data_IF_134797583881
#
_entry.id   IF_134797583881
#
_cell.length_a   1.000
_cell.length_b   1.000
_cell.length_c   1.000
_cell.angle_alpha   90.00
_cell.angle_beta   90.00
_cell.angle_gamma   90.00
#
_symmetry.space_group_name_H-M   'P 1'
#
loop_
_entity.id
_entity.type
_entity.pdbx_description
1 polymer ?
#
# COMPACT_ATOMS: atom_id res chain seq x y z
N UNK A 1 9.52 16.07 5.81
CA UNK A 1 9.80 15.13 4.82
C UNK A 1 9.96 13.85 5.62
N UNK A 2 9.60 12.44 5.04
CA UNK A 2 10.21 11.49 5.56
C UNK A 2 10.46 10.51 4.34
N UNK A 3 11.37 9.67 5.41
CA UNK A 3 12.45 8.86 4.42
C UNK A 3 11.78 7.18 4.65
N UNK A 4 11.29 6.50 3.70
CA UNK A 4 11.36 4.77 4.19
C UNK A 4 12.47 4.26 3.10
N UNK A 5 13.10 3.40 4.09
CA UNK A 5 14.36 2.15 3.78
C UNK A 5 13.68 0.78 3.21
N UNK A 6 13.75 0.02 2.98
CA UNK A 6 13.53 -1.01 2.53
C UNK A 6 14.09 -2.46 1.52
N UNK A 7 13.76 -2.79 1.53
CA UNK A 7 14.01 -4.66 0.63
C UNK A 7 13.08 -4.92 -0.05
N UNK A 8 12.73 -4.25 -0.91
CA UNK A 8 11.37 -4.81 -1.90
C UNK A 8 12.13 -5.91 -2.71
N UNK A 9 11.08 -6.83 -3.35
CA UNK A 9 10.98 -8.27 -4.27
C UNK A 9 11.25 -7.75 -5.63
N UNK A 10 12.67 -8.33 -5.40
CA UNK A 10 13.28 -8.03 -7.12
C UNK A 10 12.17 -8.18 -8.08
N UNK A 11 11.28 -9.12 -7.89
CA UNK A 11 10.47 -9.73 -9.28
C UNK A 11 8.91 -8.80 -9.12
N UNK A 12 8.98 -7.85 -8.24
CA UNK A 12 7.57 -7.25 -8.47
C UNK A 12 8.02 -6.07 -9.38
N UNK A 13 6.98 -5.67 -9.64
CA UNK A 13 6.87 -3.97 -9.94
C UNK A 13 7.25 -3.23 -8.85
N UNK A 14 8.01 -2.49 -8.92
CA UNK A 14 8.85 -1.73 -7.49
C UNK A 14 7.60 -0.16 -7.41
N UNK A 15 7.65 -0.01 -6.19
CA UNK A 15 6.13 1.02 -5.43
C UNK A 15 7.11 2.21 -6.31
N UNK A 16 8.02 3.14 -6.59
CA UNK A 16 8.16 4.24 -7.58
C UNK A 16 7.39 3.67 -9.05
N UNK A 17 7.31 2.42 -9.73
CA UNK A 17 6.65 2.65 -11.17
C UNK A 17 5.43 2.44 -10.93
N UNK A 18 4.65 1.87 -10.13
CA UNK A 18 3.54 1.86 -9.46
C UNK A 18 2.93 3.39 -9.34
N UNK A 19 3.73 4.25 -8.61
CA UNK A 19 3.53 5.64 -8.06
C UNK A 19 3.64 6.61 -9.59
N UNK A 20 4.31 6.33 -10.21
CA UNK A 20 4.03 6.56 -11.23
C UNK A 20 2.72 6.53 -12.57
N UNK A 21 2.02 5.46 -12.24
CA UNK A 21 1.39 5.03 -12.80
C UNK A 21 -0.17 5.51 -12.19
N UNK A 22 -0.13 5.97 -10.61
CA UNK A 22 -0.86 6.46 -9.71
C UNK A 22 -0.67 7.93 -10.43
N UNK A 23 -0.01 8.79 -10.51
CA UNK A 23 0.27 9.99 -10.99
C UNK A 23 -0.20 9.97 -11.86
N UNK A 24 -0.13 9.35 -13.24
CA UNK A 24 -0.99 9.38 -14.50
C UNK A 24 -2.25 9.16 -14.62
N UNK A 25 -2.70 8.30 -13.46
CA UNK A 25 -3.88 8.46 -13.70
C UNK A 25 -4.85 9.62 -12.91
N UNK A 26 -4.35 10.02 -11.52
CA UNK A 26 -4.79 11.19 -10.85
C UNK A 26 -4.69 12.80 -11.73
N UNK A 27 -3.56 12.34 -12.68
CA UNK A 27 -4.03 14.01 -13.85
C UNK A 27 -4.71 13.70 -14.79
N UNK A 28 -5.80 12.65 -15.36
CA UNK A 28 -6.85 12.31 -15.60
C UNK A 28 -7.97 12.15 -14.50
N UNK A 29 -8.04 12.51 -13.34
CA UNK A 29 -9.00 12.28 -12.44
C UNK A 29 -8.26 13.24 -11.39
N UNK A 30 -9.18 14.73 -11.41
CA UNK A 30 -8.78 14.95 -10.26
C UNK A 30 -9.36 15.12 -8.45
N UNK A 31 -10.44 14.30 -8.85
CA UNK A 31 -10.73 13.40 -7.29
C UNK A 31 -9.50 12.47 -6.54
N UNK A 32 -8.80 12.46 -7.42
CA UNK A 32 -7.84 11.10 -6.82
C UNK A 32 -6.70 12.64 -6.48
N UNK A 33 -6.15 13.34 -7.42
CA UNK A 33 -4.92 14.20 -6.90
C UNK A 33 -4.33 14.26 -6.13
N UNK A 34 -5.63 15.23 -5.15
CA UNK A 34 -4.98 15.57 -3.51
C UNK A 34 -5.22 14.48 -2.85
N UNK A 35 -5.40 12.90 -3.47
CA UNK A 35 -5.29 12.04 -1.91
C UNK A 35 -4.60 10.49 -2.01
N UNK A 36 -3.65 11.02 -3.15
CA UNK A 36 -2.03 9.91 -2.97
C UNK A 36 -0.89 10.09 -2.86
N UNK A 37 -0.44 9.71 -2.27
CA UNK A 37 1.21 10.16 -1.61
C UNK A 37 2.33 10.59 -2.60
N UNK A 38 2.90 11.66 -2.08
CA UNK A 38 3.87 12.51 -3.39
C UNK A 38 5.30 12.21 -2.95
N UNK A 39 5.77 11.43 -4.11
CA UNK A 39 7.08 10.78 -3.64
C UNK A 39 8.05 12.19 -4.03
N UNK A 40 8.70 12.33 -3.79
CA UNK A 40 9.86 13.50 -3.62
C UNK A 40 11.21 13.04 -4.19
N UNK A 41 11.38 11.86 -4.06
CA UNK A 41 12.75 11.44 -4.67
C UNK A 41 12.91 10.13 -4.40
N UNK A 42 13.53 9.51 -4.88
CA UNK A 42 13.75 7.95 -4.70
C UNK A 42 15.05 7.40 -5.44
N UNK A 43 16.28 6.48 -4.61
CA UNK A 43 16.93 5.32 -4.98
C UNK A 43 16.75 4.07 -5.08
N UNK A 44 17.26 3.26 -6.21
CA UNK A 44 17.35 1.87 -6.14
C UNK A 44 18.92 1.32 -6.08
N UNK A 45 19.29 0.47 -5.66
CA UNK A 45 20.54 -0.08 -5.05
C UNK A 45 20.59 -0.72 -6.54
N UNK A 46 22.17 -1.43 -6.61
CA UNK A 46 22.09 -2.37 -7.96
C UNK A 46 22.91 -3.80 -7.53
N UNK A 47 22.84 -3.74 -6.01
CA UNK A 47 23.42 -4.95 -5.22
C UNK A 47 22.00 -5.34 -4.25
N UNK A 48 21.45 -6.96 -5.51
CA UNK A 48 20.30 -7.32 -4.81
C UNK A 48 20.48 -8.15 -3.55
N UNK A 49 19.80 -9.04 -3.12
CA UNK A 49 20.31 -9.65 -2.02
C UNK A 49 20.45 -11.05 -2.22
N UNK A 50 20.47 -11.88 -3.88
CA UNK A 50 20.94 -12.53 -4.34
C UNK A 50 22.69 -12.80 -4.68
N UNK A 51 22.67 -11.27 -4.92
CA UNK A 51 24.42 -11.20 -4.99
C UNK A 51 25.50 -11.82 -3.67
N UNK A 52 24.56 -11.18 -2.76
CA UNK A 52 25.27 -11.16 -1.25
C UNK A 52 24.99 -12.80 -0.48
N UNK A 53 23.74 -13.39 -0.96
CA UNK A 53 23.66 -14.83 -0.82
C UNK A 53 24.41 -16.00 -1.62
N UNK A 54 24.76 -15.28 -2.75
CA UNK A 54 25.82 -16.08 -3.70
C UNK A 54 27.22 -15.88 -3.41
N UNK A 55 27.42 -14.88 -3.19
CA UNK A 55 29.15 -14.74 -2.33
C UNK A 55 29.23 -15.39 -0.77
N UNK A 56 27.88 -15.52 -0.30
CA UNK A 56 28.01 -16.60 0.96
C UNK A 56 28.40 -17.92 1.04
N UNK A 57 27.75 -18.11 -0.15
CA UNK A 57 27.69 -19.78 -0.28
C UNK A 57 26.26 -20.11 -0.09
N UNK A 58 25.02 -19.36 -0.30
CA UNK A 58 23.71 -19.91 0.31
C UNK A 58 23.25 -20.73 -1.10
N UNK A 59 22.93 -22.18 -0.44
CA UNK A 59 21.88 -22.43 -1.48
C UNK A 59 20.62 -21.62 -2.14
N UNK A 60 20.45 -21.96 -3.52
CA UNK A 60 19.25 -21.19 -4.50
C UNK A 60 19.17 -19.26 -4.54
N UNK A 61 20.58 -19.15 -4.79
CA UNK A 61 20.57 -17.48 -3.86
C UNK A 61 19.52 -16.39 -4.50
N UNK A 62 19.50 -17.28 -5.84
CA UNK A 62 18.20 -15.94 -6.65
C UNK A 62 17.11 -16.69 -6.10
N UNK A 63 16.59 -16.97 -5.29
CA UNK A 63 15.11 -16.95 -4.91
C UNK A 63 14.87 -15.87 -3.88
N UNK A 64 13.60 -15.87 -4.27
CA UNK A 64 12.91 -14.37 -3.28
C UNK A 64 14.30 -12.80 -3.52
N UNK A 65 14.93 -12.91 -4.12
CA UNK A 65 15.87 -12.17 -4.22
C UNK A 65 15.18 -10.74 -3.83
N UNK A 66 15.55 -9.70 -3.26
CA UNK A 66 15.19 -8.59 -2.89
C UNK A 66 16.17 -7.10 -3.18
N UNK A 67 15.78 -6.22 -3.74
CA UNK A 67 16.70 -4.76 -4.04
C UNK A 67 16.48 -3.91 -2.63
N UNK A 68 17.45 -2.89 -2.03
CA UNK A 68 17.68 -1.63 -1.46
C UNK A 68 16.83 -0.68 -2.32
N UNK A 69 15.98 -0.14 -1.43
CA UNK A 69 15.47 0.93 -1.89
C UNK A 69 15.41 2.25 -0.73
N UNK A 70 15.60 3.29 -1.50
CA UNK A 70 15.17 4.55 -0.41
C UNK A 70 13.81 5.38 -1.30
N UNK A 71 13.13 5.53 -0.38
CA UNK A 71 12.25 6.51 -1.14
C UNK A 71 12.13 7.58 0.20
N UNK A 72 11.60 9.06 -0.60
CA UNK A 72 11.43 10.29 0.20
C UNK A 72 10.36 10.66 -0.38
N UNK A 73 9.03 10.73 0.79
CA UNK A 73 8.02 11.30 0.47
C UNK A 73 7.64 12.74 1.51
N UNK A 74 6.76 13.51 1.07
CA UNK A 74 6.06 14.08 2.07
C UNK A 74 5.34 13.75 3.13
N UNK A 75 5.43 14.81 4.24
CA UNK A 75 5.44 14.18 5.60
C UNK A 75 3.59 14.17 5.88
N UNK A 76 3.28 13.28 5.95
CA UNK A 76 1.54 12.87 6.58
C UNK A 76 1.80 12.59 7.77
N UNK A 77 0.47 12.31 8.25
CA UNK A 77 -0.13 12.37 9.46
C UNK A 77 -1.21 10.90 9.47
N UNK A 78 -0.98 10.05 10.43
CA UNK A 78 -2.07 8.89 10.60
C UNK A 78 -3.37 9.36 10.42
N UNK A 79 -4.42 8.78 9.97
CA UNK A 79 -5.90 8.49 10.37
C UNK A 79 -6.26 8.21 11.66
N UNK A 80 -5.39 7.64 12.36
CA UNK A 80 -5.65 8.09 14.09
C UNK A 80 -6.12 9.21 14.66
N UNK A 81 -5.33 9.95 14.18
CA UNK A 81 -5.62 11.75 14.51
C UNK A 81 -7.04 12.03 14.56
N UNK A 82 -7.67 11.82 13.40
CA UNK A 82 -8.74 11.98 13.07
C UNK A 82 -10.17 10.89 13.69
N UNK A 83 -11.24 11.70 13.84
CA UNK A 83 -12.42 11.06 14.17
C UNK A 83 -13.57 11.88 13.58
N UNK A 84 -14.85 11.04 13.88
CA UNK A 84 -15.84 10.84 13.13
C UNK A 84 -16.07 11.44 11.46
N UNK A 85 -16.71 12.70 11.05
CA UNK A 85 -16.79 12.86 9.62
C UNK A 85 -15.50 13.50 9.29
N UNK A 86 -14.58 13.69 10.03
CA UNK A 86 -13.27 14.10 8.97
C UNK A 86 -12.22 12.69 8.82
N UNK A 87 -12.82 11.39 8.72
CA UNK A 87 -12.10 9.94 8.57
C UNK A 87 -12.19 10.06 6.79
N UNK A 88 -11.20 8.98 6.81
CA UNK A 88 -10.61 8.96 5.14
C UNK A 88 -11.78 8.82 4.06
N UNK A 89 -11.87 9.47 3.24
CA UNK A 89 -12.92 8.91 1.95
C UNK A 89 -12.26 8.00 1.04
N UNK A 90 -13.20 6.82 0.83
CA UNK A 90 -12.38 6.09 -0.06
C UNK A 90 -12.73 5.68 -1.74
N UNK A 91 -13.67 7.13 -1.89
CA UNK A 91 -13.54 7.10 -3.32
C UNK A 91 -12.90 7.43 -4.14
N UNK A 92 -11.51 8.24 -3.64
CA UNK A 92 -10.33 7.96 -4.85
C UNK A 92 -9.89 6.67 -4.77
N UNK A 93 -9.95 5.83 -3.89
CA UNK A 93 -8.94 4.60 -4.36
C UNK A 93 -9.82 3.48 -4.96
N UNK A 94 -11.41 4.03 -5.28
CA UNK A 94 -12.13 3.15 -5.98
C UNK A 94 -11.80 3.79 -7.47
N UNK A 95 -11.50 5.12 -8.03
CA UNK A 95 -11.34 5.40 -8.76
C UNK A 95 -10.16 4.51 -9.45
N UNK A 96 -8.69 4.40 -8.27
CA UNK A 96 -7.78 3.81 -8.74
C UNK A 96 -7.55 2.58 -9.32
N UNK A 97 -9.10 1.37 -8.16
CA UNK A 97 -9.10 0.40 -8.75
C UNK A 97 -9.54 -0.17 -9.97
N UNK A 98 -10.47 0.77 -10.54
CA UNK A 98 -11.09 1.12 -11.72
C UNK A 98 -10.02 0.56 -13.10
N UNK A 99 -9.07 1.93 -12.53
CA UNK A 99 -8.10 2.73 -13.73
C UNK A 99 -6.86 0.83 -13.41
N UNK A 100 -7.09 -0.08 -12.67
CA UNK A 100 -6.69 -1.14 -12.86
C UNK A 100 -5.29 -1.06 -11.95
N UNK A 101 -5.23 -0.23 -10.89
CA UNK A 101 -4.10 -0.20 -9.60
C UNK A 101 -4.85 -0.75 -8.30
N UNK A 102 -4.50 -1.76 -7.88
CA UNK A 102 -4.91 -2.20 -7.07
C UNK A 102 -4.00 -2.39 -5.74
N UNK A 103 -4.50 -1.52 -4.70
CA UNK A 103 -3.49 -1.88 -3.51
C UNK A 103 -3.37 -2.22 -2.41
N UNK A 104 -4.46 -3.42 -2.22
CA UNK A 104 -4.39 -4.63 -1.51
C UNK A 104 -3.72 -4.60 -0.16
N UNK A 105 -3.36 -3.31 -0.15
CA UNK A 105 -2.87 -3.59 1.80
C UNK A 105 -3.94 -2.67 2.37
N UNK A 106 -4.82 -2.51 2.72
CA UNK A 106 -5.43 -1.53 3.54
C UNK A 106 -5.62 -1.69 4.65
N UNK A 107 -4.76 -0.54 5.59
CA UNK A 107 -4.38 -0.84 7.34
C UNK A 107 -4.56 0.85 7.36
N UNK A 108 -4.67 0.67 9.21
CA UNK A 108 -4.15 2.25 9.72
C UNK A 108 -3.46 3.25 9.31
N UNK A 109 -2.35 2.20 9.24
CA UNK A 109 -0.69 2.85 9.05
C UNK A 109 -0.95 3.42 7.63
N UNK A 110 -1.68 3.00 6.33
CA UNK A 110 -1.50 3.09 5.45
C UNK A 110 -2.72 4.14 4.91
N UNK A 111 -3.32 4.32 5.95
CA UNK A 111 -4.57 5.69 6.42
C UNK A 111 -4.03 7.12 6.80
N UNK A 112 -3.23 7.66 5.80
CA UNK A 112 -2.82 9.09 6.26
C UNK A 112 -3.52 10.32 5.98
N UNK A 113 -3.20 11.57 6.39
CA UNK A 113 -3.50 12.52 6.20
C UNK A 113 -2.81 13.52 6.23
N UNK A 114 -3.04 15.02 5.39
CA UNK A 114 -2.50 16.53 5.90
C UNK A 114 -3.66 17.33 5.64
N UNK A 115 -3.03 18.87 5.83
CA UNK A 115 -4.11 19.88 5.66
C UNK A 115 -3.93 20.54 4.57
N UNK A 116 -4.97 21.19 3.71
CA UNK A 116 -4.39 21.97 2.94
C UNK A 116 -5.39 22.86 2.66
N UNK A 117 -5.59 24.57 2.86
CA UNK A 117 -6.71 25.34 2.65
C UNK A 117 -7.63 25.12 3.62
N UNK A 118 -7.17 24.75 4.97
CA UNK A 118 -8.09 24.63 5.66
C UNK A 118 -9.02 23.33 5.54
N UNK A 119 -8.92 22.17 4.56
CA UNK A 119 -9.28 21.15 4.26
C UNK A 119 -8.42 20.02 4.86
N UNK A 120 -9.22 19.06 5.40
CA UNK A 120 -8.10 18.12 5.51
C UNK A 120 -8.65 16.85 4.54
N UNK A 121 -7.05 16.39 4.20
CA UNK A 121 -7.10 15.56 3.40
C UNK A 121 -6.50 14.22 3.39
N UNK A 122 -7.47 13.00 3.13
CA UNK A 122 -6.91 11.94 3.48
C UNK A 122 -6.09 11.75 2.32
N UNK A 123 -5.02 10.31 2.91
CA UNK A 123 -4.10 9.94 1.44
C UNK A 123 -3.82 8.40 1.95
N UNK A 124 -4.16 7.59 0.87
CA UNK A 124 -3.69 6.32 1.06
C UNK A 124 -2.62 6.19 0.54
N UNK A 125 -1.24 5.74 1.55
CA UNK A 125 0.07 5.79 1.34
C UNK A 125 0.43 4.35 1.27
N UNK A 126 1.56 3.85 0.93
CA UNK A 126 2.06 2.44 0.94
C UNK A 126 1.61 1.75 -0.13
N UNK A 127 2.39 1.44 -1.51
CA UNK A 127 1.90 0.69 -2.91
C UNK A 127 2.73 -0.06 -3.39
N UNK A 128 3.93 -0.76 -2.15
CA UNK A 128 4.98 -1.25 -1.74
C UNK A 128 4.34 -2.92 -2.64
N UNK A 129 2.78 -2.80 -2.12
CA UNK A 129 2.34 -4.29 -1.84
C UNK A 129 1.33 -4.42 -3.27
N UNK A 130 1.10 -3.20 -3.94
CA UNK A 130 -0.01 -2.90 -4.93
C UNK A 130 0.37 -3.83 -6.27
N UNK A 131 -0.52 -3.99 -7.01
CA UNK A 131 -0.57 -4.58 -7.79
C UNK A 131 -1.25 -3.83 -9.26
N UNK A 132 -0.79 -4.09 -10.57
CA UNK A 132 -1.49 -3.70 -11.95
C UNK A 132 -2.14 -4.82 -12.15
N UNK A 133 -3.34 -4.68 -13.09
CA UNK A 133 -4.27 -5.58 -13.53
C UNK A 133 -3.42 -5.88 -14.84
N UNK A 134 -2.61 -5.63 -15.36
CA UNK A 134 -1.99 -6.14 -16.27
C UNK A 134 -0.63 -6.73 -16.08
N UNK A 135 -0.20 -6.82 -14.94
CA UNK A 135 1.03 -7.46 -14.31
C UNK A 135 1.04 -8.92 -14.48
N UNK A 136 2.16 -9.31 -15.15
CA UNK A 136 2.36 -10.76 -15.50
C UNK A 136 2.93 -11.54 -14.32
N UNK A 137 2.25 -11.88 -13.28
CA UNK A 137 2.96 -12.83 -11.79
C UNK A 137 1.38 -13.24 -11.12
N UNK A 138 2.00 -14.28 -9.67
CA UNK A 138 0.59 -14.43 -9.02
C UNK A 138 -0.49 -13.32 -8.75
N UNK A 139 -1.48 -13.06 -9.02
CA UNK A 139 -2.54 -12.21 -8.80
C UNK A 139 -2.77 -12.46 -7.41
N UNK A 140 -2.27 -13.67 -6.46
CA UNK A 140 -2.83 -14.10 -5.58
C UNK A 140 -2.19 -13.71 -4.32
N UNK A 141 -2.83 -13.71 -3.24
CA UNK A 141 -2.07 -13.23 -1.32
C UNK A 141 -0.97 -13.62 -1.06
N UNK A 142 -0.09 -14.25 -2.09
CA UNK A 142 1.14 -14.83 -2.00
C UNK A 142 2.20 -13.42 -1.30
N UNK A 143 1.95 -13.80 0.64
CA UNK A 143 2.38 -13.42 1.13
C UNK A 143 2.09 -11.15 1.09
N UNK A 144 2.09 -11.06 2.58
CA UNK A 144 2.04 -9.89 3.52
C UNK A 144 0.57 -8.57 3.49
N UNK A 145 -0.46 -9.15 3.25
CA UNK A 145 -0.94 -8.31 3.46
C UNK A 145 -1.59 -7.88 5.35
N UNK A 146 -1.93 -6.67 6.01
CA UNK A 146 -2.40 -6.90 7.61
C UNK A 146 -2.77 -7.63 7.55
N UNK A 147 -2.90 -8.98 8.45
CA UNK A 147 -3.67 -10.19 8.99
C UNK A 147 -4.53 -9.65 9.28
N UNK A 148 -4.71 -8.81 10.53
CA UNK A 148 -6.35 -8.57 11.31
C UNK A 148 -6.95 -7.27 10.36
N UNK A 149 -6.52 -7.25 9.18
CA UNK A 149 -7.54 -6.03 8.34
C UNK A 149 -7.80 -6.70 6.91
N UNK A 150 -7.50 -8.11 7.36
CA UNK A 150 -7.37 -8.79 5.27
C UNK A 150 -8.76 -9.40 5.36
N UNK A 151 -9.68 -9.40 4.37
CA UNK A 151 -10.83 -9.82 4.17
C UNK A 151 -11.35 -11.66 4.33
N UNK A 152 -12.09 -11.75 4.77
CA UNK A 152 -12.58 -13.30 5.68
C UNK A 152 -12.61 -14.51 4.22
N UNK A 153 -12.54 -13.88 2.92
CA UNK A 153 -12.27 -15.15 2.09
C UNK A 153 -10.78 -15.43 1.60
N UNK A 154 -9.97 -13.95 1.86
CA UNK A 154 -8.48 -14.29 1.90
C UNK A 154 -7.99 -14.82 2.79
N UNK A 155 -8.31 -15.05 3.72
CA UNK A 155 -7.98 -15.59 5.44
C UNK A 155 -8.40 -17.07 5.13
N UNK A 156 -8.60 -17.38 4.28
CA UNK A 156 -9.20 -18.81 3.86
C UNK A 156 -7.73 -19.83 3.42
N UNK A 157 -7.50 -20.94 3.68
CA UNK A 157 -6.80 -21.65 2.65
C UNK A 157 -6.33 -21.56 1.46
N UNK A 158 -7.42 -21.23 0.57
CA UNK A 158 -7.46 -21.36 -0.89
C UNK A 158 -6.74 -19.67 -0.76
N UNK A 159 -7.43 -18.70 0.07
CA UNK A 159 -6.96 -16.90 -0.37
C UNK A 159 -5.49 -16.99 0.01
N UNK A 160 -4.88 -17.76 1.16
CA UNK A 160 -3.22 -17.91 1.19
C UNK A 160 -2.50 -18.52 0.16
N UNK A 161 -3.24 -19.46 -0.61
CA UNK A 161 -2.50 -20.05 -1.31
C UNK A 161 -2.56 -19.24 -2.74
N UNK A 162 -3.00 -18.03 -2.60
CA UNK A 162 -3.51 -17.08 -3.66
C UNK A 162 -4.40 -17.33 -5.18
N UNK A 163 -5.46 -18.90 -4.69
CA UNK A 163 -6.35 -19.02 -5.61
C UNK A 163 -7.29 -18.33 -5.74
N UNK A 164 -7.79 -17.48 -4.10
CA UNK A 164 -9.12 -16.46 -4.24
C UNK A 164 -8.41 -15.38 -5.10
N UNK A 165 -9.41 -14.67 -6.24
CA UNK A 165 -9.06 -13.53 -6.87
C UNK A 165 -9.25 -12.13 -6.30
N UNK A 166 -8.25 -11.84 -6.11
CA UNK A 166 -8.75 -10.08 -5.38
C UNK A 166 -9.57 -9.64 -5.57
N UNK A 167 -11.04 -8.99 -5.41
CA UNK A 167 -11.64 -8.10 -6.07
C UNK A 167 -11.89 -7.15 -4.80
N UNK A 168 -12.66 -5.70 -5.17
CA UNK A 168 -12.91 -4.94 -4.72
C UNK A 168 -13.44 -4.52 -3.80
N UNK A 169 -14.58 -5.82 -3.34
CA UNK A 169 -15.17 -5.82 -1.90
C UNK A 169 -14.37 -6.36 -1.19
N UNK A 170 -12.58 -6.75 -1.37
CA UNK A 170 -11.95 -7.44 -0.07
C UNK A 170 -11.31 -6.34 0.09
N UNK A 171 -11.04 -5.05 -0.51
CA UNK A 171 -10.29 -3.88 0.30
C UNK A 171 -11.78 -2.97 0.94
N UNK A 172 -12.54 -3.33 0.40
CA UNK A 172 -13.96 -2.40 0.84
C UNK A 172 -13.96 -2.89 2.57
N UNK A 173 -14.25 -4.49 2.42
CA UNK A 173 -14.14 -5.13 3.55
C UNK A 173 -12.88 -4.77 4.47
N UNK A 174 -11.52 -4.74 4.29
CA UNK A 174 -10.60 -3.91 4.54
C UNK A 174 -10.58 -2.72 5.39
N UNK A 175 -11.87 -1.72 4.42
CA UNK A 175 -11.73 -0.17 5.56
C UNK A 175 -12.73 -0.78 6.47
N UNK A 176 -13.86 -1.75 5.95
CA UNK A 176 -14.57 -1.39 7.49
C UNK A 176 -13.87 -2.13 8.86
N UNK A 177 -12.90 -2.69 8.82
CA UNK A 177 -11.99 -3.28 9.73
C UNK A 177 -11.17 -2.20 10.09
N UNK A 178 -10.79 -1.83 9.38
CA UNK A 178 -9.81 -0.49 9.85
C UNK A 178 -10.35 0.70 10.75
N UNK A 179 -11.95 1.03 10.11
CA UNK A 179 -12.75 1.56 11.13
C UNK A 179 -13.44 1.26 12.24
N UNK A 180 -13.78 0.34 11.94
CA UNK A 180 -14.36 -0.50 13.17
C UNK A 180 -13.04 -1.02 14.29
N UNK A 181 -11.94 -0.90 14.11
CA UNK A 181 -10.68 -1.01 14.85
C UNK A 181 -10.11 0.53 15.20
N UNK A 182 -10.18 1.53 14.78
CA UNK A 182 -9.94 3.29 15.08
C UNK A 182 -10.96 3.48 15.98
N UNK A 183 -12.29 3.10 15.52
CA UNK A 183 -13.39 3.56 16.38
C UNK A 183 -13.46 3.07 18.28
N UNK A 184 -13.07 1.72 18.29
CA UNK A 184 -13.08 0.82 19.30
C UNK A 184 -11.48 0.96 19.64
N UNK A 185 -10.62 1.26 19.59
CA UNK A 185 -9.08 1.60 20.06
C UNK A 185 -8.71 2.52 19.90
N UNK A 186 -9.16 3.88 19.63
CA UNK A 186 -8.66 5.35 19.71
C UNK A 186 -9.56 6.03 20.18
N UNK A 187 -9.20 6.82 21.22
CA UNK A 187 -10.46 7.66 21.66
C UNK A 187 -9.88 9.30 21.22
N UNK A 188 -10.28 9.90 20.45
CA UNK A 188 -10.20 11.83 20.66
C UNK A 188 -8.30 11.19 20.11
N UNK A 189 -7.89 10.71 19.35
CA UNK A 189 -6.98 10.75 18.49
C UNK A 189 -5.46 9.61 19.70
N UNK A 190 -6.17 9.16 20.64
CA UNK A 190 -4.96 8.71 21.73
C UNK A 190 -5.56 6.81 21.53
N UNK A 191 -4.74 6.13 21.93
CA UNK A 191 -4.68 4.51 21.80
C UNK A 191 -5.07 4.09 23.56
N UNK A 192 -6.60 3.81 23.47
CA UNK A 192 -6.96 2.63 24.64
C UNK A 192 -5.92 1.55 24.91
#
# INVERSE_FOLDING_TARGET
MVAKIFWGEASRISEPEILKKVEEIAKRHPTVEEHIPQLLWHHKFTNPTSAIREALGVPEPTTGGRVLYILVFRKLHPITKLYGKDLFDPTGHLTLWKEGVYHRDISPGNLMWYRKDGRLIGVLNDYDLSSLANALGPQGNERTVTVPFMALDLLTKEGQEGKVKHLYRHDLESFMWVFAWIFLRYRQGVLL
#
